data_IF_406410736495
#
_entry.id   IF_406410736495
#
_cell.length_a   1.000
_cell.length_b   1.000
_cell.length_c   1.000
_cell.angle_alpha   90.00
_cell.angle_beta   90.00
_cell.angle_gamma   90.00
#
_symmetry.space_group_name_H-M   'P 1'
#
loop_
_entity.id
_entity.type
_entity.pdbx_description
1 polymer ?
#
# COMPACT_ATOMS: atom_id res chain seq x y z
N UNK A 1 -11.53 -17.97 10.82
CA UNK A 1 -11.00 -18.24 12.24
C UNK A 1 -12.01 -17.76 13.56
N UNK A 2 -12.58 -18.80 13.68
CA UNK A 2 -13.50 -18.46 14.97
C UNK A 2 -13.29 -17.69 16.19
N UNK A 3 -13.89 -16.38 16.57
CA UNK A 3 -13.82 -15.14 17.61
C UNK A 3 -12.80 -15.98 18.68
N UNK A 4 -13.29 -16.78 19.64
CA UNK A 4 -12.85 -17.26 20.39
C UNK A 4 -12.35 -18.90 20.56
N UNK A 5 -11.40 -19.28 20.95
CA UNK A 5 -11.09 -21.15 21.14
C UNK A 5 -10.12 -21.17 22.37
N UNK A 6 -10.83 -22.71 22.84
CA UNK A 6 -10.42 -22.71 24.24
C UNK A 6 -8.57 -23.06 23.97
N UNK A 7 -8.13 -23.01 24.67
CA UNK A 7 -6.96 -23.69 24.97
C UNK A 7 -6.36 -24.27 26.72
N UNK A 8 -5.28 -25.01 26.16
CA UNK A 8 -4.63 -25.34 27.94
C UNK A 8 -3.97 -24.00 28.52
N UNK A 9 -4.68 -23.57 29.57
CA UNK A 9 -3.79 -22.56 30.69
C UNK A 9 -2.39 -22.91 30.48
N UNK A 10 -1.65 -22.25 30.11
CA UNK A 10 -0.07 -21.98 29.95
C UNK A 10 0.56 -22.87 28.99
N UNK A 11 -0.26 -23.75 28.33
CA UNK A 11 0.36 -24.27 27.11
C UNK A 11 1.30 -23.57 26.00
N UNK A 12 2.69 -23.75 25.47
CA UNK A 12 3.04 -22.96 24.80
C UNK A 12 3.01 -23.00 23.39
N UNK A 13 1.76 -24.31 22.79
CA UNK A 13 1.23 -24.46 21.58
C UNK A 13 -0.06 -23.90 21.31
N UNK A 14 -0.62 -23.46 22.25
CA UNK A 14 -1.88 -23.16 22.16
C UNK A 14 -3.31 -24.13 21.78
N UNK A 15 -2.80 -25.48 22.87
CA UNK A 15 -3.09 -26.85 22.72
C UNK A 15 -4.54 -26.81 22.98
N UNK A 16 -5.56 -27.56 22.61
CA UNK A 16 -7.29 -28.00 22.60
C UNK A 16 -6.62 -28.53 23.78
N UNK A 17 -7.92 -28.39 25.10
CA UNK A 17 -7.93 -29.92 26.25
C UNK A 17 -8.25 -31.21 25.50
N UNK A 18 -9.13 -30.85 24.58
CA UNK A 18 -9.31 -32.23 24.29
C UNK A 18 -8.25 -32.75 23.10
N UNK A 19 -7.59 -32.67 22.90
CA UNK A 19 -6.68 -32.36 21.84
C UNK A 19 -4.83 -32.08 22.10
N UNK A 20 -4.06 -32.73 23.11
CA UNK A 20 -3.10 -31.94 23.55
C UNK A 20 -1.94 -33.07 22.45
N UNK A 21 -1.29 -32.03 21.77
CA UNK A 21 0.20 -32.85 21.49
C UNK A 21 1.24 -32.89 22.14
N UNK A 22 1.79 -31.79 23.19
CA UNK A 22 2.71 -32.20 23.56
C UNK A 22 3.24 -32.83 24.79
N UNK A 23 4.21 -33.89 25.26
CA UNK A 23 4.31 -34.82 26.02
C UNK A 23 3.53 -34.26 27.85
N UNK A 24 3.90 -32.72 27.78
CA UNK A 24 3.55 -32.07 29.00
C UNK A 24 1.79 -31.66 29.20
N UNK A 25 1.35 -31.58 28.33
CA UNK A 25 -0.04 -31.17 28.21
C UNK A 25 -0.63 -32.52 28.06
N UNK A 26 -0.19 -33.92 27.44
CA UNK A 26 -0.44 -35.00 27.48
C UNK A 26 -0.80 -35.67 28.92
N UNK A 27 0.23 -35.04 29.87
CA UNK A 27 0.11 -35.64 30.84
C UNK A 27 -0.74 -34.74 31.79
N UNK A 28 -0.40 -33.48 31.67
CA UNK A 28 -1.43 -32.60 32.41
C UNK A 28 -3.06 -32.83 32.10
N UNK A 29 -2.95 -33.43 31.28
CA UNK A 29 -4.52 -33.42 30.79
C UNK A 29 -5.52 -34.78 31.68
N UNK A 30 -4.44 -35.70 31.76
CA UNK A 30 -4.36 -36.92 32.12
C UNK A 30 -4.75 -37.26 33.80
N UNK A 31 -3.91 -35.78 34.16
CA UNK A 31 -3.65 -36.20 35.93
C UNK A 31 -4.74 -34.59 36.28
N UNK A 32 -5.08 -33.95 35.59
CA UNK A 32 -6.08 -33.01 36.15
C UNK A 32 -7.30 -32.96 35.53
N UNK A 33 -7.83 -34.18 34.47
CA UNK A 33 -8.93 -34.44 34.05
C UNK A 33 -10.21 -33.18 33.80
N UNK A 34 -11.27 -33.12 34.66
CA UNK A 34 -11.96 -32.13 34.49
C UNK A 34 -11.51 -30.88 35.38
N UNK A 35 -10.64 -31.07 36.39
CA UNK A 35 -9.59 -29.72 36.57
C UNK A 35 -9.25 -29.11 35.94
N UNK A 36 -8.61 -29.27 34.98
CA UNK A 36 -7.59 -29.04 34.21
C UNK A 36 -8.09 -27.37 33.71
N UNK A 37 -7.18 -26.65 33.96
CA UNK A 37 -7.51 -25.06 33.14
C UNK A 37 -7.23 -24.65 32.24
N UNK A 38 -8.05 -24.38 31.40
CA UNK A 38 -8.78 -23.55 30.30
C UNK A 38 -8.61 -22.33 30.24
N UNK A 39 -7.94 -21.40 28.89
CA UNK A 39 -7.92 -20.09 28.77
C UNK A 39 -8.57 -20.02 27.36
N UNK A 40 -9.07 -18.97 27.20
CA UNK A 40 -9.64 -18.86 25.97
C UNK A 40 -8.74 -17.65 24.87
N UNK A 41 -8.57 -17.92 23.53
CA UNK A 41 -7.16 -17.35 22.71
C UNK A 41 -8.30 -16.79 21.50
N UNK A 42 -8.54 -15.04 21.85
CA UNK A 42 -8.58 -14.41 20.37
C UNK A 42 -8.38 -14.73 19.22
N UNK A 43 -9.27 -14.35 17.80
CA UNK A 43 -8.71 -14.84 16.49
C UNK A 43 -7.66 -13.93 16.55
N UNK A 44 -7.52 -12.44 17.10
CA UNK A 44 -6.61 -11.69 16.82
C UNK A 44 -5.21 -11.67 17.02
N UNK A 45 -5.63 -12.83 17.77
CA UNK A 45 -3.73 -13.29 18.44
C UNK A 45 -3.06 -14.32 18.11
N UNK A 46 -3.85 -15.07 16.87
CA UNK A 46 -3.76 -16.37 16.36
C UNK A 46 -3.55 -16.09 14.55
N UNK A 47 -2.63 -15.10 14.52
CA UNK A 47 -1.89 -14.10 13.31
C UNK A 47 -0.39 -14.26 13.26
N UNK A 48 0.70 -14.99 13.00
CA UNK A 48 1.65 -14.97 13.21
C UNK A 48 2.02 -14.52 11.87
N UNK A 49 3.50 -13.48 11.78
CA UNK A 49 4.12 -13.17 10.54
C UNK A 49 5.89 -12.85 10.62
N UNK A 50 6.58 -13.25 9.56
CA UNK A 50 8.14 -13.07 9.70
C UNK A 50 7.77 -13.25 8.20
N UNK A 51 8.84 -11.85 8.39
CA UNK A 51 9.72 -11.63 7.15
C UNK A 51 11.02 -12.43 7.10
N UNK A 52 11.23 -13.17 5.79
CA UNK A 52 11.73 -14.22 5.40
C UNK A 52 13.28 -13.20 5.71
N UNK A 53 14.82 -13.38 5.80
CA UNK A 53 15.45 -13.17 5.70
C UNK A 53 16.65 -13.93 5.93
N UNK A 54 18.25 -13.77 4.78
CA UNK A 54 19.32 -14.71 4.91
C UNK A 54 19.56 -14.98 6.55
N UNK A 55 19.70 -14.33 7.66
CA UNK A 55 20.05 -14.52 8.90
C UNK A 55 18.97 -15.45 9.54
N UNK A 56 17.93 -15.59 9.20
CA UNK A 56 16.52 -15.79 9.99
C UNK A 56 16.86 -17.93 10.07
N UNK A 57 16.91 -18.37 11.44
CA UNK A 57 17.01 -19.46 11.55
C UNK A 57 15.92 -20.70 11.42
N UNK A 58 16.16 -21.40 11.69
CA UNK A 58 15.32 -23.07 11.83
C UNK A 58 14.92 -22.40 13.03
N UNK A 59 15.99 -22.84 14.08
CA UNK A 59 15.04 -21.64 15.68
C UNK A 59 14.22 -20.87 15.32
N UNK A 60 13.87 -20.22 14.66
CA UNK A 60 13.22 -19.29 14.79
C UNK A 60 11.69 -19.16 14.33
N UNK A 61 11.75 -20.12 12.99
CA UNK A 61 10.51 -20.85 12.41
C UNK A 61 9.95 -21.97 13.04
N UNK A 62 10.81 -22.93 13.03
CA UNK A 62 10.85 -24.09 13.62
C UNK A 62 10.85 -24.60 15.58
N UNK A 63 12.30 -24.21 15.92
CA UNK A 63 12.26 -24.13 17.10
C UNK A 63 13.80 -24.69 17.57
N UNK A 64 14.78 -24.46 18.12
CA UNK A 64 15.65 -25.52 18.87
C UNK A 64 16.09 -25.57 20.16
N UNK A 65 16.57 -26.20 20.54
CA UNK A 65 16.88 -27.09 22.04
C UNK A 65 17.56 -25.97 23.11
N UNK A 66 16.65 -25.30 23.35
CA UNK A 66 16.78 -24.66 24.75
C UNK A 66 18.08 -24.99 25.79
N UNK A 67 19.08 -24.30 25.76
CA UNK A 67 20.39 -24.63 26.44
C UNK A 67 20.54 -24.63 27.66
N UNK A 68 19.53 -23.52 28.03
CA UNK A 68 19.24 -22.96 29.83
C UNK A 68 18.33 -24.03 30.58
N UNK A 69 17.32 -24.78 30.01
CA UNK A 69 16.66 -26.29 29.76
C UNK A 69 17.38 -27.17 30.70
N UNK A 70 18.40 -27.47 29.48
CA UNK A 70 19.40 -28.31 28.98
C UNK A 70 20.19 -28.57 30.45
N UNK A 71 20.72 -27.09 31.17
CA UNK A 71 22.05 -26.75 31.88
C UNK A 71 21.35 -27.08 33.01
N UNK A 72 19.69 -26.72 33.15
CA UNK A 72 19.20 -27.71 34.49
C UNK A 72 19.05 -28.69 35.33
N UNK A 73 19.76 -29.78 34.31
CA UNK A 73 19.70 -30.99 34.35
C UNK A 73 19.11 -32.03 33.54
N UNK A 74 18.06 -31.20 32.64
CA UNK A 74 17.44 -32.09 31.37
C UNK A 74 17.76 -32.37 30.60
N UNK A 75 17.89 -33.91 30.01
CA UNK A 75 18.44 -34.68 29.10
C UNK A 75 18.50 -34.03 27.37
N UNK A 76 19.28 -34.00 26.92
CA UNK A 76 18.95 -33.18 25.64
C UNK A 76 18.04 -33.77 24.62
N UNK A 77 17.72 -34.79 25.29
CA UNK A 77 16.32 -35.85 24.71
C UNK A 77 15.10 -35.44 25.21
N UNK A 78 15.04 -34.50 26.25
CA UNK A 78 13.43 -33.91 26.70
C UNK A 78 12.84 -33.36 25.84
N UNK A 79 11.44 -33.28 25.82
CA UNK A 79 10.71 -32.68 24.70
C UNK A 79 10.34 -31.44 25.14
N UNK A 80 10.66 -31.09 27.15
CA UNK A 80 10.63 -30.42 27.29
C UNK A 80 11.85 -28.84 27.34
N UNK A 81 12.91 -29.73 26.62
CA UNK A 81 13.84 -28.74 26.40
C UNK A 81 14.04 -27.69 25.02
N UNK A 82 12.97 -28.12 24.35
CA UNK A 82 12.31 -27.90 22.62
C UNK A 82 12.19 -26.69 23.33
N UNK A 83 12.30 -25.20 22.17
CA UNK A 83 11.88 -24.07 22.67
C UNK A 83 11.39 -24.01 21.42
N UNK A 84 9.53 -23.81 21.12
CA UNK A 84 9.27 -23.56 19.81
C UNK A 84 9.20 -22.35 18.69
N UNK A 85 9.87 -22.25 17.46
CA UNK A 85 9.78 -21.74 17.05
C UNK A 85 8.02 -20.80 16.34
N UNK A 86 7.98 -20.10 15.44
CA UNK A 86 6.91 -19.42 15.15
C UNK A 86 5.65 -20.72 14.39
N UNK A 87 6.39 -21.22 13.38
CA UNK A 87 5.08 -22.04 12.93
C UNK A 87 4.52 -23.00 14.14
N UNK A 88 5.37 -23.31 14.90
CA UNK A 88 4.31 -24.10 16.02
C UNK A 88 3.78 -24.09 16.80
N UNK A 89 4.09 -22.06 17.27
CA UNK A 89 3.44 -21.55 18.27
C UNK A 89 2.21 -20.73 17.18
N UNK A 90 1.86 -20.97 15.83
CA UNK A 90 0.68 -20.51 15.15
C UNK A 90 -0.15 -21.58 14.82
N UNK A 91 -0.28 -22.72 15.95
CA UNK A 91 -0.94 -24.00 16.12
C UNK A 91 -2.46 -23.39 15.94
N UNK A 92 -3.25 -23.49 15.48
CA UNK A 92 -4.61 -23.47 15.16
C UNK A 92 -4.89 -21.66 15.17
N UNK A 93 -3.81 -20.80 14.31
CA UNK A 93 -3.96 -20.36 13.16
C UNK A 93 -3.33 -19.76 11.77
N UNK A 94 -3.14 -18.23 11.72
CA UNK A 94 -2.41 -18.36 10.16
C UNK A 94 -1.09 -18.14 10.75
N UNK A 95 0.22 -18.65 9.69
CA UNK A 95 1.73 -18.11 9.50
C UNK A 95 1.73 -17.39 8.35
N UNK A 96 2.31 -16.48 8.18
CA UNK A 96 2.83 -15.67 6.84
C UNK A 96 4.08 -15.49 6.67
N UNK A 97 4.78 -15.98 5.99
CA UNK A 97 6.21 -16.15 5.42
C UNK A 97 6.26 -15.30 3.99
N UNK A 98 6.90 -13.95 4.70
CA UNK A 98 7.05 -12.89 3.51
C UNK A 98 8.40 -13.30 2.80
N UNK A 99 8.54 -13.36 1.84
CA UNK A 99 9.71 -13.25 0.53
C UNK A 99 10.10 -14.89 1.17
N UNK A 100 9.46 -15.85 1.01
CA UNK A 100 9.92 -17.23 1.11
C UNK A 100 11.52 -17.28 0.51
N UNK A 101 11.44 -17.16 -0.71
CA UNK A 101 12.68 -17.14 -1.54
C UNK A 101 13.87 -16.67 -0.42
N UNK A 102 13.73 -15.44 0.00
CA UNK A 102 15.08 -15.48 1.03
C UNK A 102 15.61 -16.50 2.24
N UNK A 103 14.64 -17.23 2.18
CA UNK A 103 14.99 -18.83 2.79
C UNK A 103 16.01 -19.32 2.64
N UNK A 104 17.63 -19.63 3.50
CA UNK A 104 18.25 -20.79 3.18
C UNK A 104 17.61 -21.96 2.72
N UNK A 105 17.54 -22.69 1.94
CA UNK A 105 17.18 -24.03 1.66
C UNK A 105 17.27 -25.08 2.67
N UNK A 106 18.07 -25.15 3.75
CA UNK A 106 18.16 -25.97 5.23
C UNK A 106 16.36 -25.59 5.49
N UNK A 107 16.01 -24.45 5.71
CA UNK A 107 14.95 -23.59 6.32
C UNK A 107 14.27 -24.48 6.00
N UNK A 108 13.54 -23.94 4.42
CA UNK A 108 12.65 -24.38 3.33
C UNK A 108 12.55 -26.01 4.07
N UNK A 109 14.06 -26.60 3.77
CA UNK A 109 13.57 -28.18 4.05
C UNK A 109 12.75 -28.18 5.36
N UNK A 110 13.10 -28.03 6.45
CA UNK A 110 12.67 -27.83 7.83
C UNK A 110 10.88 -27.98 7.51
N UNK A 111 10.79 -26.50 7.20
CA UNK A 111 9.24 -26.30 6.71
C UNK A 111 8.38 -27.68 6.11
N UNK A 112 8.91 -28.06 4.80
CA UNK A 112 8.49 -28.90 4.41
C UNK A 112 8.22 -30.18 5.24
N UNK A 113 9.17 -30.71 6.17
CA UNK A 113 8.48 -31.78 6.98
C UNK A 113 8.25 -31.52 8.10
N UNK A 114 7.39 -30.01 8.32
CA UNK A 114 6.27 -29.69 9.20
C UNK A 114 5.09 -29.51 8.57
N UNK A 115 5.04 -29.52 7.08
CA UNK A 115 3.73 -29.49 6.30
C UNK A 115 3.27 -30.94 6.06
N UNK A 116 4.38 -31.70 5.64
CA UNK A 116 4.35 -33.17 5.32
C UNK A 116 4.03 -33.85 5.71
N UNK A 117 5.28 -34.14 6.98
CA UNK A 117 5.77 -35.41 7.61
C UNK A 117 4.84 -35.14 9.16
N UNK A 118 4.24 -33.59 9.24
CA UNK A 118 3.87 -33.79 10.59
C UNK A 118 4.51 -34.05 11.57
N UNK A 119 5.86 -33.82 11.08
CA UNK A 119 7.27 -33.91 12.56
C UNK A 119 8.02 -32.86 12.67
N UNK A 120 8.82 -32.54 13.50
CA UNK A 120 10.03 -31.45 13.81
C UNK A 120 11.45 -32.18 14.25
N UNK A 121 12.51 -32.43 13.91
CA UNK A 121 13.69 -32.65 13.78
C UNK A 121 14.48 -31.45 14.42
N UNK A 122 14.67 -31.27 15.24
CA UNK A 122 15.64 -30.75 16.03
C UNK A 122 17.01 -31.41 16.67
N UNK A 123 18.09 -31.60 16.35
CA UNK A 123 19.29 -31.70 17.24
C UNK A 123 19.00 -33.23 16.93
N UNK A 124 18.45 -33.93 16.26
CA UNK A 124 18.42 -35.37 16.03
C UNK A 124 17.93 -36.10 17.12
N UNK A 125 16.32 -35.54 17.50
CA UNK A 125 15.25 -35.81 17.93
C UNK A 125 14.41 -35.10 17.06
N UNK A 126 13.03 -36.82 17.03
CA UNK A 126 12.15 -36.28 16.10
C UNK A 126 10.66 -36.56 16.77
N UNK A 127 10.17 -34.89 16.78
CA UNK A 127 9.59 -34.41 17.26
C UNK A 127 7.60 -34.55 16.98
N UNK A 128 6.62 -35.73 16.68
CA UNK A 128 5.33 -35.45 15.87
C UNK A 128 4.61 -34.27 16.31
N UNK A 129 4.56 -33.68 15.70
CA UNK A 129 3.82 -32.22 15.78
C UNK A 129 2.52 -32.45 14.95
N UNK A 130 1.25 -32.99 14.94
CA UNK A 130 0.14 -32.54 13.66
C UNK A 130 -0.51 -31.00 14.25
N UNK A 131 0.59 -30.21 13.46
CA UNK A 131 -0.34 -28.83 13.60
C UNK A 131 -1.20 -29.08 12.68
N UNK A 132 -2.55 -28.31 12.71
CA UNK A 132 -3.03 -27.54 12.42
C UNK A 132 -3.34 -25.58 12.17
N UNK A 133 -2.28 -25.40 10.80
CA UNK A 133 -1.72 -24.39 10.64
C UNK A 133 -2.15 -24.06 9.32
N UNK A 134 -2.21 -22.20 8.73
CA UNK A 134 -2.79 -21.96 7.63
C UNK A 134 -0.89 -21.29 7.37
N UNK A 135 -0.44 -22.26 6.26
CA UNK A 135 0.63 -20.99 5.76
C UNK A 135 0.56 -20.53 4.73
N UNK A 136 0.68 -18.98 4.71
CA UNK A 136 0.53 -18.09 3.66
C UNK A 136 2.21 -17.67 3.37
N UNK A 137 2.48 -17.77 2.55
CA UNK A 137 3.39 -17.06 1.66
C UNK A 137 3.76 -16.46 0.68
N UNK A 138 4.52 -15.30 0.63
CA UNK A 138 4.60 -14.53 -0.04
C UNK A 138 6.31 -15.24 -1.93
N UNK A 139 6.87 -14.18 -2.55
CA UNK A 139 7.63 -14.36 -3.13
C UNK A 139 7.36 -13.75 -4.13
N UNK A 140 8.68 -13.00 -4.59
CA UNK A 140 8.84 -12.70 -5.91
C UNK A 140 9.20 -12.89 -7.69
N UNK A 141 8.06 -12.93 -8.61
CA UNK A 141 8.20 -13.92 -9.77
C UNK A 141 9.64 -13.50 -10.48
N UNK A 142 10.78 -12.73 -9.85
CA UNK A 142 12.08 -12.76 -10.18
C UNK A 142 12.81 -14.02 -9.64
N UNK A 143 12.81 -13.81 -8.41
CA UNK A 143 13.31 -14.84 -7.66
C UNK A 143 13.57 -16.38 -7.81
N UNK A 144 12.67 -16.86 -8.70
CA UNK A 144 12.76 -17.93 -9.63
C UNK A 144 14.01 -17.84 -10.29
N UNK A 145 14.58 -17.04 -10.99
CA UNK A 145 15.44 -16.99 -11.91
C UNK A 145 16.62 -17.73 -11.21
N UNK A 146 17.04 -16.58 -10.12
CA UNK A 146 18.71 -16.50 -9.25
C UNK A 146 18.45 -16.38 -7.53
N UNK A 147 19.26 -17.86 -7.28
CA UNK A 147 19.95 -17.65 -5.78
C UNK A 147 18.83 -18.02 -4.94
N UNK A 148 17.90 -17.11 -5.26
CA UNK A 148 16.25 -17.60 -4.41
C UNK A 148 15.43 -18.73 -4.36
N UNK A 149 15.74 -20.00 -4.95
CA UNK A 149 14.46 -20.47 -5.04
C UNK A 149 13.69 -21.10 -4.01
N UNK A 150 12.41 -21.29 -4.24
CA UNK A 150 11.84 -22.02 -3.40
C UNK A 150 12.11 -23.15 -4.17
N UNK A 151 12.82 -24.42 -2.91
CA UNK A 151 13.19 -26.07 -3.28
C UNK A 151 11.55 -26.46 -4.10
N UNK A 152 11.44 -27.27 -5.40
CA UNK A 152 10.27 -27.78 -5.53
C UNK A 152 9.48 -28.68 -4.93
N UNK A 153 10.17 -29.29 -3.89
CA UNK A 153 9.31 -29.70 -2.84
C UNK A 153 8.77 -29.17 -2.09
N UNK A 154 8.59 -28.24 -1.86
CA UNK A 154 8.29 -27.34 -1.10
C UNK A 154 6.64 -26.43 -1.92
N UNK A 155 7.45 -25.92 -2.53
CA UNK A 155 6.87 -25.42 -3.84
C UNK A 155 5.14 -26.47 -4.07
N UNK A 156 5.32 -28.02 -4.24
CA UNK A 156 4.66 -28.60 -4.54
C UNK A 156 3.62 -28.75 -3.02
N UNK A 157 3.63 -28.24 -1.94
CA UNK A 157 2.76 -28.37 -0.79
C UNK A 157 1.96 -27.30 -0.80
N UNK A 158 2.28 -26.23 -1.69
CA UNK A 158 1.11 -25.16 -1.45
C UNK A 158 0.24 -25.83 -2.41
N UNK A 159 -1.26 -25.61 -1.52
CA UNK A 159 -2.85 -25.97 -2.57
C UNK A 159 -3.12 -24.91 -3.30
N UNK A 160 -2.49 -23.53 -3.76
CA UNK A 160 -3.07 -22.96 -4.31
C UNK A 160 -1.66 -21.16 -4.52
N UNK A 161 -1.25 -21.48 -5.88
CA UNK A 161 -0.41 -20.28 -6.18
C UNK A 161 -1.22 -18.71 -6.57
N UNK A 162 -1.29 -17.71 -5.80
CA UNK A 162 -2.52 -17.05 -6.21
C UNK A 162 -0.97 -16.31 -6.93
N UNK A 163 -1.23 -15.50 -8.18
CA UNK A 163 -0.70 -14.26 -8.28
C UNK A 163 -1.25 -12.80 -8.67
N UNK A 164 -0.57 -12.08 -7.49
CA UNK A 164 -1.20 -10.82 -7.75
C UNK A 164 -0.61 -9.48 -8.53
N UNK A 165 -1.82 -8.53 -8.75
CA UNK A 165 -1.43 -7.59 -9.85
C UNK A 165 -2.14 -6.10 -9.14
N UNK A 166 -1.08 -4.70 -9.58
CA UNK A 166 -1.62 -3.74 -9.64
C UNK A 166 -3.70 -3.61 -10.18
N UNK A 167 -4.24 -2.47 -9.73
CA UNK A 167 -5.62 -2.84 -10.33
C UNK A 167 -5.54 -2.39 -12.09
N UNK A 168 -6.69 -2.89 -12.17
CA UNK A 168 -6.99 -2.88 -14.03
C UNK A 168 -7.64 -2.23 -14.14
N UNK A 169 -8.30 -1.56 -13.58
CA UNK A 169 -9.43 -0.76 -13.91
C UNK A 169 -9.01 0.57 -13.23
N UNK A 170 -9.36 2.05 -14.03
CA UNK A 170 -8.63 3.30 -13.65
C UNK A 170 -9.66 3.55 -11.50
N UNK A 171 -11.07 2.90 -11.74
CA UNK A 171 -11.64 3.09 -10.60
C UNK A 171 -11.38 2.23 -9.40
N UNK A 172 -10.77 1.60 -9.48
CA UNK A 172 -10.31 0.34 -8.74
C UNK A 172 -8.84 1.12 -8.23
N UNK A 173 -8.06 1.89 -9.01
CA UNK A 173 -7.10 2.15 -8.29
C UNK A 173 -7.35 3.64 -7.42
N UNK A 174 -8.62 4.35 -7.91
CA UNK A 174 -9.27 5.37 -7.44
C UNK A 174 -9.79 4.84 -5.66
N UNK A 175 -10.32 3.88 -5.72
CA UNK A 175 -10.76 3.02 -4.59
C UNK A 175 -9.77 2.77 -4.03
N UNK A 176 -8.88 1.82 -4.37
CA UNK A 176 -7.44 1.81 -3.09
C UNK A 176 -7.35 3.37 -2.50
N UNK A 177 -7.15 4.21 -4.00
CA UNK A 177 -6.26 5.50 -2.91
C UNK A 177 -6.91 6.10 -1.91
N UNK A 178 -8.35 6.26 -2.10
CA UNK A 178 -9.65 6.76 -1.01
C UNK A 178 -9.45 6.17 0.44
N UNK A 179 -9.98 4.23 -0.29
CA UNK A 179 -9.21 3.63 1.16
C UNK A 179 -7.97 4.21 2.03
N UNK A 180 -7.25 3.56 1.47
CA UNK A 180 -5.66 4.08 2.44
C UNK A 180 -5.23 5.25 2.67
N UNK A 181 -5.28 6.09 1.68
CA UNK A 181 -4.49 7.22 2.29
C UNK A 181 -5.21 8.06 3.26
N UNK A 182 -4.40 8.38 4.52
CA UNK A 182 -4.98 9.68 5.27
C UNK A 182 -4.58 10.93 4.85
N UNK A 183 -6.29 11.38 4.06
CA UNK A 183 -5.94 12.40 4.41
C UNK A 183 -6.02 13.86 4.81
N UNK A 184 -5.16 14.80 5.19
CA UNK A 184 -5.52 16.03 6.11
C UNK A 184 -6.04 17.22 5.69
N UNK A 185 -6.40 17.49 4.09
CA UNK A 185 -7.62 18.45 3.73
C UNK A 185 -8.20 17.69 2.62
N UNK A 186 -9.38 18.27 2.32
CA UNK A 186 -10.35 17.94 1.16
C UNK A 186 -9.25 17.60 -0.25
N UNK A 187 -9.39 16.45 -1.27
CA UNK A 187 -8.81 16.44 -1.81
C UNK A 187 -9.91 15.50 -3.26
N UNK A 188 -10.19 16.91 -3.70
CA UNK A 188 -11.66 16.06 -4.61
C UNK A 188 -11.57 15.19 -5.71
N UNK A 189 -12.27 14.34 -6.45
CA UNK A 189 -11.98 12.63 -6.63
C UNK A 189 -11.04 13.46 -7.79
N UNK A 190 -11.32 14.03 -8.96
CA UNK A 190 -10.78 14.30 -9.72
C UNK A 190 -9.22 14.03 -10.11
N UNK A 191 -8.64 14.81 -8.93
CA UNK A 191 -7.47 15.32 -8.15
C UNK A 191 -7.25 13.73 -7.73
N UNK A 192 -7.82 12.78 -7.32
CA UNK A 192 -7.11 11.30 -7.03
C UNK A 192 -7.23 10.33 -8.63
N UNK A 193 -8.08 11.03 -9.62
CA UNK A 193 -8.28 10.30 -10.92
C UNK A 193 -6.93 10.46 -11.92
N UNK A 194 -6.23 12.29 -11.80
CA UNK A 194 -5.13 12.66 -12.27
C UNK A 194 -4.19 11.71 -12.08
N UNK A 195 -3.68 11.60 -10.25
CA UNK A 195 -2.96 10.66 -9.76
C UNK A 195 -2.58 9.03 -10.12
N UNK A 196 -3.98 8.61 -10.00
CA UNK A 196 -4.66 7.45 -10.63
C UNK A 196 -4.07 7.25 -12.03
N UNK A 197 -4.20 8.05 -13.04
CA UNK A 197 -3.96 8.21 -14.32
C UNK A 197 -1.98 7.88 -14.27
N UNK A 198 -1.93 9.12 -13.61
CA UNK A 198 -0.20 9.42 -13.76
C UNK A 198 0.19 7.88 -12.96
N UNK A 199 0.20 7.42 -12.18
CA UNK A 199 0.41 6.10 -11.79
C UNK A 199 0.59 5.02 -12.52
N UNK A 200 -0.27 4.67 -13.38
CA UNK A 200 -0.74 4.12 -14.68
C UNK A 200 0.50 4.57 -15.60
N UNK A 201 0.51 5.54 -15.70
CA UNK A 201 1.26 6.03 -17.07
C UNK A 201 2.46 5.78 -16.25
N UNK A 202 3.29 5.83 -15.30
CA UNK A 202 4.60 5.42 -15.39
C UNK A 202 4.62 4.07 -15.44
N UNK A 203 3.86 2.96 -14.87
CA UNK A 203 3.70 1.64 -14.78
C UNK A 203 3.49 1.34 -16.52
N UNK A 204 3.29 2.24 -17.64
CA UNK A 204 2.92 1.79 -18.70
C UNK A 204 4.38 2.34 -19.51
N UNK A 205 5.07 3.36 -18.74
CA UNK A 205 6.20 3.69 -19.70
C UNK A 205 7.62 3.25 -19.68
N UNK A 206 7.87 2.82 -20.64
CA UNK A 206 9.40 3.12 -21.23
C UNK A 206 10.84 3.48 -20.48
N UNK A 207 10.15 4.44 -19.78
CA UNK A 207 11.68 5.10 -18.82
C UNK A 207 11.58 4.69 -17.88
N UNK A 208 10.87 3.92 -17.37
CA UNK A 208 10.77 3.36 -15.74
C UNK A 208 10.94 2.47 -15.92
N UNK A 209 12.13 1.56 -14.87
CA UNK A 209 12.37 0.13 -14.88
C UNK A 209 11.09 -0.84 -14.78
N UNK A 210 10.70 -1.65 -15.41
CA UNK A 210 9.43 -2.29 -15.29
C UNK A 210 10.21 -3.70 -13.82
N UNK A 211 11.40 -3.86 -13.59
CA UNK A 211 11.39 -4.55 -12.69
C UNK A 211 11.41 -4.44 -11.21
N UNK A 212 11.41 -3.39 -10.86
CA UNK A 212 11.14 -2.38 -10.13
C UNK A 212 9.52 -2.25 -9.45
N UNK A 213 9.43 -1.64 -10.91
CA UNK A 213 8.09 -1.33 -11.11
C UNK A 213 7.27 -0.39 -10.21
N UNK A 214 6.13 0.55 -10.68
CA UNK A 214 5.00 1.51 -9.04
C UNK A 214 4.37 0.64 -8.91
N UNK A 215 4.62 1.18 -7.42
CA UNK A 215 3.71 0.64 -6.38
C UNK A 215 2.58 1.42 -6.55
N UNK A 216 1.10 0.71 -5.41
CA UNK A 216 -0.03 1.63 -5.31
C UNK A 216 0.05 2.63 -4.28
N UNK A 217 1.34 2.51 -3.56
CA UNK A 217 1.63 3.29 -2.85
C UNK A 217 2.21 4.84 -3.02
N UNK A 218 2.68 4.72 -4.28
CA UNK A 218 2.66 5.77 -5.11
C UNK A 218 1.70 6.52 -5.34
N UNK A 219 0.58 6.18 -5.56
CA UNK A 219 -0.71 7.35 -5.89
C UNK A 219 -1.65 7.94 -4.17
N UNK A 220 -1.01 6.86 -2.92
CA UNK A 220 -1.87 6.93 -2.17
C UNK A 220 -0.99 8.10 -1.47
N UNK A 221 0.32 8.17 -1.61
CA UNK A 221 1.74 9.14 -1.24
C UNK A 221 1.44 10.27 -2.17
N UNK A 222 0.80 10.35 -2.87
CA UNK A 222 0.24 11.59 -3.96
C UNK A 222 -0.29 12.25 -3.40
N UNK A 223 -1.54 11.41 -3.02
CA UNK A 223 -2.76 12.17 -2.63
C UNK A 223 -2.68 12.62 -1.12
N UNK A 224 -1.69 11.84 -0.15
CA UNK A 224 -1.58 12.59 0.99
C UNK A 224 -0.34 13.93 0.85
N UNK A 225 0.63 13.36 0.08
CA UNK A 225 1.27 14.75 -0.21
C UNK A 225 0.85 16.57 -0.72
N UNK A 226 -0.33 15.99 -1.56
CA UNK A 226 -1.40 16.68 -2.47
C UNK A 226 -2.47 17.67 -1.00
N UNK A 227 -2.68 16.72 -0.45
CA UNK A 227 -3.80 17.49 0.99
C UNK A 227 -2.68 17.95 2.25
N UNK A 228 -1.42 17.58 1.90
CA UNK A 228 -0.67 18.24 2.81
C UNK A 228 -0.10 19.82 2.25
N UNK A 229 0.12 19.65 1.01
CA UNK A 229 0.15 21.00 0.47
C UNK A 229 -1.21 21.82 0.67
N UNK A 230 -2.13 21.35 0.08
CA UNK A 230 -3.69 22.12 0.49
C UNK A 230 -3.73 22.61 1.72
N UNK A 231 -3.13 21.89 2.86
CA UNK A 231 -3.51 22.32 4.11
C UNK A 231 -2.53 23.31 4.36
N UNK A 232 -1.47 23.51 4.05
CA UNK A 232 -0.15 24.00 3.97
C UNK A 232 -0.43 25.45 3.79
N UNK A 233 -1.02 26.01 2.56
CA UNK A 233 -1.83 26.98 1.73
C UNK A 233 -2.60 27.54 2.57
N UNK A 234 -3.82 26.54 3.14
CA UNK A 234 -4.82 26.91 3.70
C UNK A 234 -4.65 27.63 5.04
N UNK A 235 -3.39 26.99 6.10
CA UNK A 235 -2.88 27.57 7.13
C UNK A 235 -2.23 28.78 6.55
N UNK A 236 -1.44 28.57 5.84
CA UNK A 236 -0.53 30.25 5.76
C UNK A 236 -1.36 31.49 4.85
N UNK A 237 -1.90 31.20 4.64
CA UNK A 237 -2.74 32.36 4.53
C UNK A 237 -4.30 32.58 4.71
N UNK A 238 -4.78 31.68 5.91
CA UNK A 238 -5.80 31.91 6.56
C UNK A 238 -7.12 31.50 5.97
N UNK A 239 -6.95 30.57 4.99
CA UNK A 239 -8.14 29.70 3.95
C UNK A 239 -8.91 29.21 5.37
N UNK A 240 -10.42 29.08 5.52
CA UNK A 240 -11.05 28.30 6.21
C UNK A 240 -11.44 26.97 6.12
N UNK A 241 -11.45 26.54 4.39
CA UNK A 241 -11.49 25.16 3.97
C UNK A 241 -10.22 24.81 3.64
N UNK A 242 -9.40 23.59 3.93
CA UNK A 242 -8.45 23.10 2.98
C UNK A 242 -8.49 22.60 2.01
N UNK A 243 -8.75 22.67 0.47
CA UNK A 243 -8.99 21.87 -0.71
C UNK A 243 -8.11 22.21 -1.91
N UNK A 244 -7.33 20.82 -2.14
CA UNK A 244 -6.54 20.60 -2.73
C UNK A 244 -7.17 20.89 -4.40
N UNK A 245 -5.83 21.14 -5.01
CA UNK A 245 -6.36 21.40 -6.19
C UNK A 245 -5.30 21.10 -7.65
N UNK A 246 -5.43 21.67 -8.94
CA UNK A 246 -4.38 20.77 -9.95
C UNK A 246 -3.06 21.58 -9.83
N UNK A 247 -3.01 22.78 -9.13
CA UNK A 247 -0.97 23.68 -8.92
C UNK A 247 -0.50 22.94 -7.49
N UNK A 248 -1.65 21.86 -6.74
CA UNK A 248 -0.97 20.91 -5.31
C UNK A 248 -0.35 19.52 -6.05
N UNK A 249 -0.86 19.17 -7.32
CA UNK A 249 -0.14 18.27 -7.73
C UNK A 249 1.41 18.37 -8.12
N UNK A 250 1.82 19.89 -8.94
CA UNK A 250 3.40 19.69 -8.88
C UNK A 250 3.93 18.76 -7.61
N UNK A 251 3.60 19.55 -6.22
CA UNK A 251 4.13 19.05 -4.71
C UNK A 251 4.37 17.23 -4.96
N UNK A 252 3.56 16.99 -5.28
CA UNK A 252 3.46 14.95 -5.74
C UNK A 252 4.91 14.91 -6.55
N UNK A 253 5.01 15.84 -7.77
CA UNK A 253 6.14 15.10 -8.47
C UNK A 253 7.50 15.59 -7.67
N UNK A 254 7.44 16.68 -7.26
CA UNK A 254 8.96 16.99 -6.42
C UNK A 254 9.43 15.96 -5.24
N UNK A 255 8.23 15.64 -4.92
CA UNK A 255 8.48 14.46 -3.58
C UNK A 255 8.46 12.79 -3.73
N UNK A 256 7.64 12.69 -4.85
CA UNK A 256 7.66 11.03 -5.43
C UNK A 256 8.71 10.84 -6.33
N UNK A 257 9.55 11.72 -6.97
CA UNK A 257 10.87 11.17 -8.05
C UNK A 257 11.53 10.54 -7.53
N UNK A 258 11.77 10.52 -6.50
CA UNK A 258 12.44 9.46 -5.67
C UNK A 258 12.02 7.81 -5.58
N UNK A 259 10.71 7.66 -5.80
CA UNK A 259 9.98 6.44 -5.40
C UNK A 259 9.69 5.62 -6.72
N UNK A 260 10.31 6.38 -7.72
CA UNK A 260 10.13 5.54 -9.22
C UNK A 260 11.83 5.53 -9.48
N UNK A 261 12.04 4.40 -10.20
CA UNK A 261 13.49 3.52 -10.42
C UNK A 261 12.99 3.38 -12.29
N UNK A 262 14.26 4.67 -12.56
CA UNK A 262 14.47 4.86 -14.09
C UNK A 262 15.00 3.67 -14.52
N UNK A 263 14.91 3.38 -15.77
CA UNK A 263 15.63 2.85 -17.21
C UNK A 263 17.16 3.28 -17.24
N UNK A 264 18.25 2.53 -17.30
CA UNK A 264 18.92 3.33 -17.76
C UNK A 264 19.95 4.27 -18.87
N UNK A 265 20.23 5.12 -18.40
CA UNK A 265 20.52 6.09 -19.67
C UNK A 265 19.20 6.86 -19.64
N UNK A 266 17.69 6.83 -18.72
CA UNK A 266 17.51 8.55 -18.35
C UNK A 266 17.86 9.72 -17.16
N UNK A 267 19.40 9.25 -16.76
CA UNK A 267 19.48 10.24 -15.74
C UNK A 267 19.59 11.81 -16.38
N UNK A 268 18.68 12.26 -15.83
CA UNK A 268 18.86 13.94 -15.90
C UNK A 268 17.80 14.19 -16.57
N UNK A 269 16.57 13.57 -17.07
CA UNK A 269 15.61 13.36 -17.61
C UNK A 269 14.57 12.96 -16.52
N UNK A 270 14.40 12.56 -15.42
CA UNK A 270 13.56 11.57 -14.69
C UNK A 270 12.13 12.71 -14.29
N UNK A 271 12.81 13.73 -14.05
CA UNK A 271 11.79 14.94 -13.62
C UNK A 271 10.66 14.75 -14.94
N UNK A 272 11.38 15.43 -16.24
CA UNK A 272 10.95 15.66 -17.32
C UNK A 272 9.73 14.26 -18.20
N UNK A 273 9.98 13.01 -17.55
CA UNK A 273 9.12 12.26 -17.88
C UNK A 273 8.34 12.22 -16.87
N UNK A 274 8.42 12.65 -15.38
CA UNK A 274 7.31 12.91 -14.32
C UNK A 274 6.41 14.19 -14.47
N UNK A 275 6.78 14.71 -14.99
CA UNK A 275 5.85 16.36 -15.50
C UNK A 275 5.07 15.59 -16.89
N UNK A 276 5.87 15.42 -17.89
CA UNK A 276 5.26 14.85 -19.18
C UNK A 276 3.87 13.95 -18.81
N UNK A 277 4.34 12.85 -18.07
CA UNK A 277 3.30 12.07 -17.47
C UNK A 277 2.12 12.62 -17.17
N UNK A 278 1.99 13.33 -15.56
CA UNK A 278 1.31 14.36 -15.04
C UNK A 278 0.78 14.93 -16.36
N UNK A 279 1.20 15.81 -17.02
CA UNK A 279 0.70 16.42 -18.53
C UNK A 279 -0.73 15.63 -18.54
N UNK A 280 -0.21 14.68 -19.43
CA UNK A 280 -0.63 13.48 -20.29
C UNK A 280 -2.31 13.04 -19.31
N UNK A 281 -1.94 12.82 -17.77
CA UNK A 281 -2.78 12.53 -16.91
C UNK A 281 -4.09 13.29 -16.59
N UNK A 282 -3.57 14.30 -16.78
CA UNK A 282 -4.38 15.71 -16.56
C UNK A 282 -4.68 16.05 -17.80
N UNK A 283 -4.40 15.60 -18.79
CA UNK A 283 -5.34 15.96 -20.16
C UNK A 283 -6.44 14.92 -20.24
N UNK A 284 -5.75 13.60 -19.50
CA UNK A 284 -6.72 12.67 -20.09
C UNK A 284 -8.62 12.67 -19.51
N UNK A 285 -7.61 13.35 -17.85
CA UNK A 285 -8.87 13.34 -16.98
C UNK A 285 -10.02 14.89 -17.15
N UNK A 286 -9.04 16.03 -18.01
CA UNK A 286 -9.97 17.35 -18.14
C UNK A 286 -10.84 16.64 -19.87
N UNK A 287 -10.42 15.88 -20.48
CA UNK A 287 -11.06 15.55 -21.62
C UNK A 287 -12.27 14.82 -21.46
N UNK A 288 -12.07 13.73 -20.59
CA UNK A 288 -13.34 13.18 -19.69
C UNK A 288 -14.23 13.68 -19.38
N UNK A 289 -13.99 14.92 -18.25
CA UNK A 289 -15.05 15.12 -17.20
C UNK A 289 -15.43 16.66 -17.87
N UNK A 290 -14.94 17.63 -18.83
CA UNK A 290 -15.31 18.36 -19.58
C UNK A 290 -16.10 18.24 -21.03
N UNK A 291 -16.21 17.16 -21.35
CA UNK A 291 -16.97 16.72 -22.65
C UNK A 291 -18.26 17.26 -22.39
N UNK A 292 -18.63 18.01 -23.56
CA UNK A 292 -19.89 18.84 -24.08
C UNK A 292 -19.53 20.53 -23.64
N UNK A 293 -18.97 21.14 -22.22
CA UNK A 293 -18.81 22.33 -21.94
C UNK A 293 -18.58 23.47 -23.06
N UNK A 294 -18.83 24.50 -23.08
CA UNK A 294 -18.77 25.21 -24.05
C UNK A 294 -17.59 26.10 -23.28
N UNK A 295 -16.47 26.35 -23.65
CA UNK A 295 -15.19 27.26 -22.66
C UNK A 295 -15.10 28.65 -23.33
N UNK A 296 -15.96 28.39 -24.66
CA UNK A 296 -15.93 29.78 -25.60
C UNK A 296 -16.16 31.28 -24.96
N UNK A 297 -16.60 31.62 -23.91
CA UNK A 297 -16.74 32.72 -23.24
C UNK A 297 -15.65 32.70 -22.37
N UNK A 298 -15.36 31.59 -22.50
CA UNK A 298 -13.63 31.71 -21.20
C UNK A 298 -12.68 32.07 -22.04
N UNK A 299 -12.59 31.45 -23.06
CA UNK A 299 -11.30 31.89 -23.98
C UNK A 299 -11.61 32.75 -24.69
N UNK A 300 -12.70 33.74 -24.91
CA UNK A 300 -13.00 35.16 -25.25
C UNK A 300 -12.46 36.24 -24.50
N UNK A 301 -12.94 35.89 -23.30
CA UNK A 301 -12.61 36.84 -22.41
C UNK A 301 -11.15 37.07 -21.92
N UNK A 302 -10.89 35.91 -21.74
CA UNK A 302 -9.10 36.09 -21.48
C UNK A 302 -8.15 36.91 -22.88
N UNK A 303 -8.54 35.96 -23.75
CA UNK A 303 -8.25 36.57 -24.96
C UNK A 303 -8.22 38.68 -24.94
N UNK A 304 -8.78 39.13 -24.36
CA UNK A 304 -8.82 40.28 -23.95
C UNK A 304 -7.63 40.75 -22.94
N UNK A 305 -7.07 40.01 -22.52
CA UNK A 305 -5.88 40.72 -21.89
C UNK A 305 -6.35 40.51 -19.94
N UNK A 306 -7.04 39.25 -19.91
CA UNK A 306 -7.11 39.19 -18.32
C UNK A 306 -6.16 38.15 -18.27
N UNK A 307 -5.49 38.12 -17.05
CA UNK A 307 -4.87 37.51 -16.78
C UNK A 307 -5.49 36.78 -15.25
N UNK A 308 -5.13 35.16 -15.49
CA UNK A 308 -5.86 34.49 -13.71
C UNK A 308 -3.90 34.30 -13.48
N UNK A 309 -4.11 34.69 -11.78
CA UNK A 309 -2.97 34.14 -11.12
C UNK A 309 -3.93 33.00 -10.46
N UNK A 310 -2.81 31.80 -10.24
CA UNK A 310 -2.58 30.81 -9.62
C UNK A 310 -1.75 30.50 -9.12
N UNK A 311 -1.77 29.57 -8.04
CA UNK A 311 -0.46 28.88 -7.24
C UNK A 311 -0.58 28.56 -6.10
N UNK A 312 0.86 27.40 -6.02
CA UNK A 312 0.72 26.87 -3.81
C UNK A 312 0.18 28.18 -2.76
N UNK A 313 0.75 29.40 -3.39
CA UNK A 313 0.64 30.68 -2.11
C UNK A 313 -0.59 31.75 -2.43
N UNK A 314 -1.81 31.05 -3.67
CA UNK A 314 -2.71 31.91 -3.89
C UNK A 314 -4.20 31.44 -3.37
N UNK A 315 -4.94 31.47 -2.83
CA UNK A 315 -6.17 30.95 -2.19
C UNK A 315 -7.22 30.86 -3.06
N UNK A 316 -8.10 29.71 -2.83
CA UNK A 316 -9.31 29.81 -3.46
C UNK A 316 -9.83 30.69 -3.61
N UNK A 317 -10.25 31.56 -2.75
CA UNK A 317 -10.88 33.09 -2.53
C UNK A 317 -10.25 34.35 -3.56
N UNK A 318 -9.10 34.14 -3.81
CA UNK A 318 -8.04 34.87 -4.72
C UNK A 318 -8.20 34.23 -5.94
N UNK A 319 -7.98 33.27 -6.16
CA UNK A 319 -8.17 32.56 -7.58
C UNK A 319 -10.02 32.86 -7.72
N UNK A 320 -10.74 32.93 -7.60
CA UNK A 320 -11.91 33.03 -8.06
C UNK A 320 -12.21 34.89 -7.96
N UNK A 321 -11.68 35.87 -7.14
CA UNK A 321 -12.05 36.96 -7.46
C UNK A 321 -11.11 37.44 -8.59
N UNK A 322 -9.92 36.54 -9.02
CA UNK A 322 -9.36 37.61 -10.49
C UNK A 322 -10.14 36.60 -12.15
N UNK A 323 -11.04 35.61 -11.75
CA UNK A 323 -11.85 35.20 -12.53
C UNK A 323 -12.30 36.29 -13.35
N UNK A 324 -12.68 36.79 -14.95
CA UNK A 324 -12.91 37.32 -15.91
C UNK A 324 -14.90 37.13 -15.53
N UNK A 325 -15.29 38.68 -16.04
CA UNK A 325 -16.99 38.92 -16.20
C UNK A 325 -17.37 37.54 -17.65
N UNK A 326 -17.79 36.79 -17.55
CA UNK A 326 -18.54 36.16 -18.48
C UNK A 326 -20.06 36.65 -19.20
N UNK A 327 -20.38 37.61 -18.75
CA UNK A 327 -21.80 38.76 -19.06
C UNK A 327 -22.67 37.54 -18.54
N UNK A 328 -23.41 37.25 -19.51
CA UNK A 328 -24.88 36.03 -19.08
C UNK A 328 -23.87 34.57 -19.20
N UNK A 329 -23.33 34.35 -18.97
CA UNK A 329 -22.71 32.78 -19.32
C UNK A 329 -22.94 31.94 -17.61
N UNK A 330 -23.18 31.15 -17.37
CA UNK A 330 -23.42 30.10 -16.54
C UNK A 330 -22.19 29.17 -16.13
N UNK A 331 -21.15 29.45 -17.32
CA UNK A 331 -19.88 28.49 -17.17
C UNK A 331 -19.49 28.16 -16.09
N UNK A 332 -18.71 29.18 -14.72
CA UNK A 332 -18.53 28.60 -14.05
C UNK A 332 -19.51 27.99 -13.14
N UNK A 333 -20.30 28.42 -12.80
CA UNK A 333 -21.50 27.68 -12.29
C UNK A 333 -21.64 25.85 -12.93
N UNK A 334 -21.62 26.20 -14.30
CA UNK A 334 -21.83 24.53 -14.68
C UNK A 334 -20.67 23.87 -14.20
N UNK A 335 -19.36 23.96 -14.22
CA UNK A 335 -18.15 23.57 -13.75
C UNK A 335 -18.16 23.37 -12.80
N UNK A 336 -18.56 24.10 -11.72
CA UNK A 336 -18.70 23.65 -10.48
C UNK A 336 -19.95 23.16 -9.79
N UNK A 337 -20.99 22.72 -10.92
CA UNK A 337 -22.02 21.61 -10.79
C UNK A 337 -21.41 20.06 -11.29
N UNK A 338 -20.76 20.11 -12.40
CA UNK A 338 -20.26 19.14 -12.79
C UNK A 338 -19.49 18.38 -11.57
N UNK A 339 -18.78 18.91 -11.10
CA UNK A 339 -18.01 17.96 -9.60
C UNK A 339 -18.56 18.59 -8.50
N UNK A 340 -20.07 18.75 -8.22
CA UNK A 340 -20.61 19.01 -7.21
C UNK A 340 -20.22 19.99 -6.12
N UNK A 341 -19.35 20.85 -6.60
CA UNK A 341 -18.64 21.71 -5.90
C UNK A 341 -19.60 22.90 -5.11
N UNK A 342 -19.54 23.06 -3.72
CA UNK A 342 -20.47 23.64 -2.56
C UNK A 342 -19.52 24.29 -2.06
N UNK A 343 -18.27 24.72 -1.57
CA UNK A 343 -17.50 25.28 -1.17
C UNK A 343 -16.68 26.61 -2.30
N UNK A 344 -16.46 27.54 -1.77
CA UNK A 344 -15.13 28.44 -2.66
C UNK A 344 -13.88 27.45 -2.96
N UNK A 345 -13.04 26.53 -2.09
CA UNK A 345 -12.08 25.82 -2.21
C UNK A 345 -12.70 25.04 -3.29
N UNK A 346 -14.11 24.43 -3.33
CA UNK A 346 -13.94 22.95 -4.17
C UNK A 346 -14.60 23.68 -5.99
N UNK A 347 -14.93 24.97 -5.95
CA UNK A 347 -15.63 26.06 -7.05
C UNK A 347 -13.77 26.36 -7.71
N UNK A 348 -12.63 26.59 -6.92
CA UNK A 348 -11.90 26.68 -6.98
C UNK A 348 -10.82 25.92 -7.80
N UNK A 349 -10.86 24.58 -7.49
CA UNK A 349 -10.20 23.93 -7.55
C UNK A 349 -10.96 23.28 -8.93
N UNK A 350 -12.25 23.47 -9.29
CA UNK A 350 -12.82 23.07 -10.31
C UNK A 350 -12.45 23.61 -11.71
N UNK A 351 -12.39 24.66 -11.27
CA UNK A 351 -11.85 26.17 -12.02
C UNK A 351 -10.28 26.05 -12.41
N UNK A 352 -9.89 25.59 -11.61
CA UNK A 352 -8.11 25.94 -11.98
C UNK A 352 -8.27 24.37 -12.84
N UNK A 353 -8.94 23.61 -12.68
CA UNK A 353 -8.89 22.27 -13.56
C UNK A 353 -9.09 22.11 -15.04
N UNK A 354 -10.22 23.15 -15.33
CA UNK A 354 -10.60 23.92 -16.40
C UNK A 354 -9.56 25.04 -17.28
N UNK A 355 -9.03 25.74 -16.25
CA UNK A 355 -7.86 26.75 -16.70
C UNK A 355 -6.42 25.98 -17.38
N UNK A 356 -6.26 24.78 -16.19
CA UNK A 356 -5.04 23.99 -17.04
C UNK A 356 -5.45 23.00 -18.15
N UNK A 357 -6.64 22.91 -18.39
CA UNK A 357 -7.11 21.95 -19.51
C UNK A 357 -7.80 22.72 -20.48
N UNK A 358 -7.55 24.09 -20.74
CA UNK A 358 -7.53 25.10 -21.52
C UNK A 358 -5.98 25.27 -22.12
N UNK A 359 -5.14 25.25 -21.08
CA UNK A 359 -3.85 25.50 -21.73
C UNK A 359 -3.20 24.19 -22.27
N UNK A 360 -3.76 23.07 -21.94
CA UNK A 360 -3.22 21.56 -22.24
C UNK A 360 -3.90 21.75 -23.82
N UNK A 361 -4.65 22.03 -23.83
CA UNK A 361 -5.50 22.01 -25.32
C UNK A 361 -4.79 22.80 -26.06
N UNK A 362 -3.81 23.85 -25.40
CA UNK A 362 -3.61 25.32 -26.28
C UNK A 362 -4.68 26.42 -26.72
N UNK A 363 -5.29 26.60 -25.94
CA UNK A 363 -6.43 27.62 -26.08
C UNK A 363 -5.60 28.71 -25.57
N UNK A 364 -5.20 28.70 -24.31
CA UNK A 364 -4.94 29.86 -23.74
C UNK A 364 -3.33 29.71 -23.11
N UNK A 365 -2.50 30.73 -22.87
CA UNK A 365 -1.05 30.04 -22.90
C UNK A 365 -1.26 30.41 -21.13
N UNK A 366 -0.13 29.83 -20.73
CA UNK A 366 0.45 29.26 -19.16
C UNK A 366 2.02 29.93 -19.00
N UNK A 367 1.88 30.82 -17.87
CA UNK A 367 3.58 31.36 -17.20
C UNK A 367 3.40 30.66 -16.18
N UNK A 368 4.53 30.14 -15.44
CA UNK A 368 5.15 29.79 -14.48
C UNK A 368 6.34 30.15 -13.92
N UNK A 369 6.64 30.96 -12.63
CA UNK A 369 7.91 31.01 -12.32
C UNK A 369 8.12 30.39 -10.85
N UNK A 370 7.10 29.12 -10.59
CA UNK A 370 7.17 28.19 -9.31
C UNK A 370 6.19 28.35 -8.49
N UNK A 371 6.44 29.93 -7.99
CA UNK A 371 5.26 30.51 -6.58
C UNK A 371 3.84 31.09 -6.96
N UNK A 372 3.99 31.35 -8.80
CA UNK A 372 2.84 31.66 -9.27
C UNK A 372 2.74 31.20 -10.90
N UNK A 373 1.41 30.77 -11.08
CA UNK A 373 1.20 30.51 -12.23
C UNK A 373 0.12 31.59 -12.62
N UNK A 374 0.31 31.98 -14.35
CA UNK A 374 -0.35 32.63 -14.77
C UNK A 374 -1.13 32.12 -16.05
N UNK A 375 -2.61 32.39 -16.06
CA UNK A 375 -2.95 31.81 -17.58
C UNK A 375 -3.37 33.52 -18.35
N UNK A 376 -3.53 33.10 -19.48
CA UNK A 376 -3.86 34.25 -20.06
C UNK A 376 -3.74 34.13 -21.68
#
# INVERSE_FOLDING_TARGET
>A
LDEWTPVIEGSELNEHPYAPLTPASRRRVAAEGDDLPVAWLHRSLRYGEKLATPDTSVGDLIGDVDPMRVAEGRRLGDPETIHFGLIPRSHRGIVAINELPDLAERIQVAMLNVMEERDIQIRGYVLRLPLDVLVVASANPEDYTNRGRIITPLKDRFGAEIRTHYPVELTDEVAVVRQEANLVADVPDVIIEILSRFTRGLRGSNAVDQRSGVSARFSIAGAETVAASALHRATVRGESEAVARVVDLETAVDVLGGKVEFEAGEEGRERDHLQHLLRTATAETVREHFRGIDFAPLVEAMDGGVLVVTGENVTGEELLGELPDLGDSDLYDEIADRFGAQSAGERASAIELALEGLFLARKIAKDSDGDRTVYG
#
